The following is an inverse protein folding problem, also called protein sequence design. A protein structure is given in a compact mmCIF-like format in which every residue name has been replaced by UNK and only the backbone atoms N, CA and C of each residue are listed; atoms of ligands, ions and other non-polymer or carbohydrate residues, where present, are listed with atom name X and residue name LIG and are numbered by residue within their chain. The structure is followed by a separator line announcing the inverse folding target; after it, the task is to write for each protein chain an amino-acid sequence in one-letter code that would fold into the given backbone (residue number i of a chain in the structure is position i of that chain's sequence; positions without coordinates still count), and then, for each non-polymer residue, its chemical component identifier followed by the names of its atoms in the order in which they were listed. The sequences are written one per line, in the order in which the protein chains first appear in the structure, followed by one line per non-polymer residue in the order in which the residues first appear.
data_IF_076659344520
#
_entry.id   IF_076659344520
#
_cell.length_a   1.000
_cell.length_b   1.000
_cell.length_c   1.000
_cell.angle_alpha   90.00
_cell.angle_beta   90.00
_cell.angle_gamma   90.00
#
_symmetry.space_group_name_H-M   'P 1'
#
loop_
_entity.id
_entity.type
_entity.pdbx_description
1 polymer ?
#
# COMPACT_ATOMS: atom_id res chain seq x y z
N UNK A 1 1.25 29.76 6.61
CA UNK A 1 0.21 28.82 7.67
C UNK A 1 0.32 29.58 9.40
N UNK A 2 -0.86 30.28 10.24
CA UNK A 2 -0.67 30.71 11.07
C UNK A 2 -0.58 29.74 12.00
N UNK A 3 -0.08 29.76 13.61
CA UNK A 3 0.31 29.01 14.25
C UNK A 3 -1.01 28.74 15.03
N UNK A 4 -1.58 27.54 15.92
CA UNK A 4 -2.46 27.37 16.20
C UNK A 4 -2.79 28.23 17.36
N UNK A 5 -3.94 28.80 18.34
CA UNK A 5 -3.87 29.34 19.20
C UNK A 5 -3.18 28.32 20.38
N UNK A 6 -3.66 27.45 21.10
CA UNK A 6 -3.07 26.50 21.60
C UNK A 6 -1.71 26.33 21.76
N UNK A 7 -1.06 26.19 20.67
CA UNK A 7 0.30 26.41 20.47
C UNK A 7 0.78 27.27 20.78
N UNK A 8 0.51 28.63 20.70
CA UNK A 8 0.88 29.97 21.37
C UNK A 8 0.94 30.11 22.63
N UNK A 9 -0.23 29.75 23.41
CA UNK A 9 -0.60 29.70 24.54
C UNK A 9 1.04 28.38 25.16
N UNK A 10 0.84 27.37 24.68
CA UNK A 10 2.21 26.89 24.96
C UNK A 10 3.72 27.38 25.41
N UNK A 11 3.42 27.93 24.14
CA UNK A 11 4.73 28.83 24.49
C UNK A 11 4.93 30.03 25.21
N UNK A 12 3.80 30.66 25.60
CA UNK A 12 3.99 31.33 26.59
C UNK A 12 3.69 31.05 27.93
N UNK A 13 3.71 29.70 28.12
CA UNK A 13 3.86 29.04 29.34
C UNK A 13 5.31 28.61 29.72
N UNK A 14 5.71 27.81 28.43
CA UNK A 14 7.57 27.39 28.59
C UNK A 14 8.05 29.02 28.90
N UNK A 15 7.80 30.00 28.32
CA UNK A 15 8.58 31.33 28.42
C UNK A 15 8.68 31.96 29.75
N UNK A 16 7.38 31.29 30.33
CA UNK A 16 7.35 31.72 31.91
C UNK A 16 7.60 30.89 32.98
N UNK A 17 8.39 29.72 32.18
CA UNK A 17 9.11 28.53 33.37
C UNK A 17 8.51 27.55 33.73
N UNK A 18 6.84 27.11 32.81
CA UNK A 18 5.98 26.36 33.46
C UNK A 18 6.64 25.07 32.79
N UNK A 19 6.09 23.91 33.23
CA UNK A 19 6.55 22.90 32.75
C UNK A 19 5.83 22.63 30.90
N UNK A 20 6.60 22.17 29.93
CA UNK A 20 6.27 21.58 28.83
C UNK A 20 5.33 20.34 28.77
N UNK A 21 4.02 20.56 27.99
CA UNK A 21 3.13 19.33 28.17
C UNK A 21 3.22 17.99 27.10
N UNK A 22 4.44 18.76 26.04
CA UNK A 22 4.81 17.59 25.07
C UNK A 22 5.61 16.89 25.36
N UNK A 23 6.36 17.11 26.46
CA UNK A 23 7.64 16.12 27.29
C UNK A 23 6.67 14.81 27.88
N UNK A 24 5.20 15.29 28.40
CA UNK A 24 4.58 14.23 29.07
C UNK A 24 3.53 13.64 27.99
N UNK A 25 3.37 13.90 26.92
CA UNK A 25 2.51 13.46 25.81
C UNK A 25 2.73 11.99 25.36
N UNK A 26 3.92 11.55 25.68
CA UNK A 26 4.49 9.61 25.35
C UNK A 26 4.68 9.89 23.42
N UNK A 27 4.77 9.14 23.09
CA UNK A 27 4.94 8.81 21.41
C UNK A 27 4.42 7.57 21.11
N UNK A 28 3.57 7.38 19.93
CA UNK A 28 2.81 6.19 19.43
C UNK A 28 4.28 5.06 19.04
N UNK A 29 5.64 5.13 19.24
CA UNK A 29 6.30 3.96 19.49
C UNK A 29 6.22 3.32 17.93
N UNK A 30 6.83 3.69 16.82
CA UNK A 30 6.53 3.60 15.58
C UNK A 30 5.30 2.81 15.08
N UNK A 31 3.99 3.12 15.92
CA UNK A 31 2.76 2.65 15.73
C UNK A 31 1.95 3.67 14.98
N UNK A 32 1.40 3.68 13.32
CA UNK A 32 1.16 4.52 12.84
C UNK A 32 -1.04 4.57 13.11
N UNK A 33 -1.46 5.27 13.70
CA UNK A 33 -3.23 4.90 14.45
C UNK A 33 -3.59 5.39 13.04
N UNK A 34 -3.81 4.87 12.04
CA UNK A 34 -4.05 4.97 10.75
C UNK A 34 -5.36 3.20 10.97
N UNK A 35 -6.44 3.91 10.98
CA UNK A 35 -7.29 2.65 10.31
C UNK A 35 -7.29 2.07 9.28
N UNK A 36 -6.84 0.56 9.29
CA UNK A 36 -6.99 -0.16 8.61
C UNK A 36 -8.17 -0.72 7.63
N UNK A 37 -8.29 0.37 6.81
CA UNK A 37 -9.53 -0.15 5.57
C UNK A 37 -9.45 -0.88 4.61
N UNK A 38 -10.55 -1.18 4.39
CA UNK A 38 -10.08 -2.14 2.79
C UNK A 38 -10.33 -1.37 1.76
N UNK A 39 -9.89 -1.95 0.74
CA UNK A 39 -10.17 -1.17 -0.77
C UNK A 39 -11.17 -0.68 -0.85
N UNK A 40 -11.46 0.14 -2.05
CA UNK A 40 -12.87 1.03 -2.61
C UNK A 40 -12.95 -0.41 -3.93
N UNK A 41 -14.47 -0.69 -4.23
CA UNK A 41 -14.51 -1.11 -5.21
C UNK A 41 -13.92 -0.56 -6.51
N UNK A 42 -13.58 0.70 -6.74
CA UNK A 42 -12.90 1.42 -8.16
C UNK A 42 -10.97 0.69 -8.18
N UNK A 43 -10.62 0.72 -6.47
CA UNK A 43 -9.53 0.48 -6.25
C UNK A 43 -9.63 -1.09 -6.46
N UNK A 44 -10.07 -1.96 -5.85
CA UNK A 44 -10.12 -3.00 -6.63
C UNK A 44 -10.02 -3.55 -8.10
N UNK A 45 -11.33 -2.98 -9.05
CA UNK A 45 -11.22 -2.93 -10.14
C UNK A 45 -10.28 -2.94 -11.27
N UNK A 46 -9.54 -1.48 -10.72
CA UNK A 46 -8.24 -1.15 -11.18
C UNK A 46 -7.14 -2.18 -10.61
N UNK A 47 -6.73 -2.34 -9.31
CA UNK A 47 -5.90 -3.33 -8.87
C UNK A 47 -6.03 -5.01 -9.91
N UNK A 48 -6.92 -5.51 -10.16
CA UNK A 48 -7.28 -6.63 -10.95
C UNK A 48 -6.66 -6.59 -12.46
N UNK A 49 -7.39 -5.49 -12.89
CA UNK A 49 -7.07 -4.83 -14.52
C UNK A 49 -5.20 -5.18 -14.36
N UNK A 50 -4.57 -4.26 -13.55
CA UNK A 50 -3.17 -3.74 -13.66
C UNK A 50 -2.14 -4.35 -13.15
N UNK A 51 -2.59 -5.91 -12.21
CA UNK A 51 -1.71 -6.44 -11.19
C UNK A 51 -1.35 -7.29 -11.60
N UNK A 52 -1.57 -8.22 -13.26
CA UNK A 52 -0.72 -9.63 -13.74
C UNK A 52 -0.47 -8.89 -15.46
N UNK A 53 -1.06 -7.84 -15.72
CA UNK A 53 -0.74 -7.10 -16.80
C UNK A 53 0.69 -7.51 -17.84
N UNK A 54 1.46 -7.83 -16.70
CA UNK A 54 3.08 -7.53 -17.48
C UNK A 54 3.71 -9.22 -17.23
N UNK A 55 2.87 -9.82 -16.77
CA UNK A 55 3.10 -11.82 -17.25
C UNK A 55 3.06 -12.10 -17.97
N UNK A 56 2.29 -11.89 -18.41
CA UNK A 56 1.73 -12.54 -20.22
C UNK A 56 2.62 -12.09 -21.39
N UNK A 57 3.07 -11.02 -21.16
CA UNK A 57 4.19 -10.01 -22.28
C UNK A 57 5.98 -10.71 -22.62
N UNK A 58 6.00 -11.48 -22.12
CA UNK A 58 7.05 -12.56 -22.01
C UNK A 58 7.87 -12.98 -23.20
N UNK A 59 7.26 -13.15 -24.70
CA UNK A 59 6.72 -14.31 -25.72
C UNK A 59 6.81 -14.02 -26.61
N UNK A 60 7.20 -12.31 -27.13
CA UNK A 60 7.11 -11.70 -28.56
C UNK A 60 8.04 -10.96 -29.27
N UNK A 61 9.30 -11.38 -29.50
CA UNK A 61 10.05 -10.80 -30.40
C UNK A 61 11.11 -11.87 -30.48
N UNK A 62 11.48 -13.05 -30.27
CA UNK A 62 12.62 -13.86 -31.07
C UNK A 62 12.16 -15.53 -30.33
N UNK A 63 10.90 -16.16 -30.93
CA UNK A 63 11.15 -17.43 -31.72
C UNK A 63 9.72 -18.40 -31.36
N UNK A 64 10.36 -18.64 -32.91
CA UNK A 64 8.78 -19.88 -33.43
C UNK A 64 7.43 -20.33 -32.56
N UNK A 65 6.63 -19.27 -32.90
CA UNK A 65 4.94 -19.71 -32.25
C UNK A 65 4.52 -21.20 -32.71
N UNK A 66 4.91 -21.79 -31.89
CA UNK A 66 4.18 -23.33 -31.76
C UNK A 66 4.06 -22.95 -30.04
N UNK A 67 2.63 -23.12 -30.05
CA UNK A 67 1.79 -23.54 -28.52
C UNK A 67 1.37 -25.24 -28.71
N UNK A 68 1.96 -25.75 -28.04
CA UNK A 68 1.96 -27.81 -28.14
C UNK A 68 0.92 -27.29 -27.16
N UNK A 69 -0.76 -27.71 -27.91
CA UNK A 69 -0.81 -28.17 -26.73
C UNK A 69 -1.58 -29.85 -26.51
N UNK A 70 -0.48 -30.41 -25.52
CA UNK A 70 -0.50 -31.80 -25.40
C UNK A 70 -1.78 -32.29 -24.98
N UNK A 71 -2.64 -32.39 -25.68
CA UNK A 71 -3.81 -33.41 -25.51
C UNK A 71 -3.27 -34.80 -25.14
N UNK A 72 -2.82 -35.00 -24.19
CA UNK A 72 -2.60 -36.65 -23.63
C UNK A 72 -4.33 -37.50 -23.67
N UNK A 73 -4.29 -38.08 -24.96
CA UNK A 73 -5.28 -38.94 -25.76
C UNK A 73 -4.99 -39.97 -24.95
N UNK A 74 -6.26 -40.47 -24.04
CA UNK A 74 -6.12 -41.79 -23.40
C UNK A 74 -5.40 -42.98 -24.21
N UNK A 75 -4.79 -44.05 -24.14
CA UNK A 75 -4.04 -45.18 -24.48
C UNK A 75 -5.53 -46.20 -24.21
N UNK A 76 -5.71 -46.27 -25.51
CA UNK A 76 -6.49 -47.44 -26.03
C UNK A 76 -5.76 -48.50 -26.11
N UNK A 77 -5.96 -49.51 -25.24
CA UNK A 77 -4.83 -50.67 -24.78
C UNK A 77 -5.12 -51.70 -26.33
N UNK A 78 -4.14 -52.56 -27.07
CA UNK A 78 -4.34 -53.63 -27.72
C UNK A 78 -4.42 -54.34 -27.11
#
# INVERSE_FOLDING_TARGET
MAQSSAKKQRMKLERQGKLNPESNRGLWGGVMPVERMTPTLHEKTRRLEHKHKKKWNRSLHDSDGSISFCVCLPRYYA
#
